data_IF_979833889725
#
_entry.id   IF_979833889725
#
_cell.length_a   1.000
_cell.length_b   1.000
_cell.length_c   1.000
_cell.angle_alpha   90.00
_cell.angle_beta   90.00
_cell.angle_gamma   90.00
#
_symmetry.space_group_name_H-M   'P 1'
#
loop_
_entity.id
_entity.type
_entity.pdbx_description
1 polymer ?
#
# COMPACT_ATOMS: atom_id res chain seq x y z
N UNK A 1 -8.83 19.02 -0.04
CA UNK A 1 -8.21 17.82 0.51
C UNK A 1 -7.26 16.95 1.01
N UNK A 2 -7.47 16.35 2.04
CA UNK A 2 -6.31 16.59 2.84
C UNK A 2 -5.52 14.92 2.40
N UNK A 3 -4.21 14.68 2.56
CA UNK A 3 -3.21 13.65 2.17
C UNK A 3 -3.16 12.52 3.35
N UNK A 4 -4.08 11.52 3.07
CA UNK A 4 -3.74 10.18 3.71
C UNK A 4 -2.83 9.40 3.35
N UNK A 5 -2.25 8.49 4.48
CA UNK A 5 -1.19 8.04 3.99
C UNK A 5 -1.66 5.97 4.55
N UNK A 6 -1.54 5.84 3.64
CA UNK A 6 -2.21 4.29 3.65
C UNK A 6 -1.31 3.16 3.34
N UNK A 7 -1.49 2.17 4.87
CA UNK A 7 -0.59 0.71 4.77
C UNK A 7 -1.20 -0.25 3.89
N UNK A 8 -1.32 -0.83 3.07
CA UNK A 8 -1.82 -2.01 2.70
C UNK A 8 -0.91 -2.93 2.48
N UNK A 9 -1.30 -4.64 2.93
CA UNK A 9 -0.51 -5.86 2.68
C UNK A 9 -1.78 -6.54 1.86
N UNK A 10 -0.89 -7.63 1.49
CA UNK A 10 -1.43 -8.48 1.36
C UNK A 10 -1.01 -10.20 1.86
N UNK A 11 -1.39 -11.14 1.97
CA UNK A 11 -0.64 -12.43 2.66
C UNK A 11 -0.93 -13.30 1.64
N UNK A 12 0.28 -14.28 1.10
CA UNK A 12 0.20 -15.24 0.39
C UNK A 12 0.60 -15.99 1.16
N UNK A 13 1.02 -16.89 -0.05
CA UNK A 13 1.56 -18.41 0.05
C UNK A 13 2.83 -18.88 -0.32
N UNK A 14 2.82 -17.86 -0.87
CA UNK A 14 4.87 -18.10 -1.24
C UNK A 14 5.87 -16.87 -0.90
N UNK A 15 7.28 -17.17 -0.18
CA UNK A 15 7.73 -15.54 -0.52
C UNK A 15 8.10 -14.52 -2.14
N UNK A 16 8.34 -13.14 -1.50
CA UNK A 16 7.99 -12.76 -2.49
C UNK A 16 9.80 -12.09 -3.17
N UNK A 17 10.07 -12.19 -4.20
CA UNK A 17 11.47 -12.06 -4.55
C UNK A 17 11.66 -10.48 -4.85
N UNK A 18 13.12 -10.24 -4.93
CA UNK A 18 13.61 -8.97 -4.79
C UNK A 18 12.82 -8.30 -6.16
N UNK A 19 12.89 -8.93 -7.27
CA UNK A 19 12.59 -8.34 -8.64
C UNK A 19 10.91 -7.71 -8.56
N UNK A 20 10.41 -8.68 -7.95
CA UNK A 20 8.84 -8.40 -7.64
C UNK A 20 8.33 -7.59 -6.86
N UNK A 21 9.29 -7.47 -5.69
CA UNK A 21 9.12 -6.07 -5.24
C UNK A 21 9.33 -4.76 -5.53
N UNK A 22 10.51 -4.56 -6.50
CA UNK A 22 11.20 -3.74 -6.91
C UNK A 22 9.99 -3.31 -8.38
N UNK A 23 9.12 -4.23 -8.97
CA UNK A 23 8.26 -3.91 -9.97
C UNK A 23 7.13 -3.42 -9.02
N UNK A 24 6.68 -3.79 -7.88
CA UNK A 24 5.83 -2.78 -7.12
C UNK A 24 6.14 -1.82 -6.94
N UNK A 25 7.17 -1.59 -6.25
CA UNK A 25 8.06 -0.22 -5.65
C UNK A 25 7.97 0.82 -7.14
N UNK A 26 8.16 0.18 -8.66
CA UNK A 26 7.85 1.34 -9.51
C UNK A 26 6.45 1.69 -10.08
N UNK A 27 5.43 0.70 -9.72
CA UNK A 27 4.13 0.88 -9.47
C UNK A 27 3.40 1.68 -8.63
N UNK A 28 3.98 1.87 -7.54
CA UNK A 28 3.60 2.62 -6.21
C UNK A 28 4.74 3.94 -6.26
N UNK A 29 5.43 4.21 -7.14
CA UNK A 29 6.37 5.19 -6.93
C UNK A 29 5.09 6.48 -7.32
N UNK A 30 4.27 6.41 -8.29
CA UNK A 30 3.77 7.49 -8.80
C UNK A 30 2.78 8.15 -7.30
N UNK A 31 2.40 7.73 -6.91
CA UNK A 31 1.46 6.99 -5.40
C UNK A 31 2.62 8.17 -4.56
N UNK A 32 3.88 8.32 -4.30
CA UNK A 32 4.81 8.55 -3.27
C UNK A 32 4.80 7.10 -2.33
N UNK A 33 4.60 5.82 -3.22
CA UNK A 33 4.33 5.09 -2.75
C UNK A 33 5.98 4.16 -1.97
N UNK A 34 5.76 3.39 -1.24
CA UNK A 34 6.84 2.67 -1.06
C UNK A 34 6.40 0.84 -0.59
N UNK A 35 7.26 0.38 -1.77
CA UNK A 35 6.79 -1.22 -1.51
C UNK A 35 7.16 -1.57 -0.58
N UNK A 36 7.21 -2.90 0.06
CA UNK A 36 7.77 -3.92 0.98
C UNK A 36 7.26 -5.56 1.23
N UNK A 37 8.53 -6.30 1.90
CA UNK A 37 7.55 -7.68 1.51
C UNK A 37 8.68 -8.30 1.09
N UNK A 38 10.09 -8.04 0.50
CA UNK A 38 10.88 -8.41 -0.04
C UNK A 38 11.45 -9.71 0.78
N UNK A 39 11.53 -11.45 0.60
CA UNK A 39 11.52 -12.52 1.23
C UNK A 39 10.78 -12.94 2.51
N UNK A 40 9.31 -12.66 2.67
CA UNK A 40 8.63 -12.19 3.09
C UNK A 40 7.26 -12.58 2.60
N UNK A 41 6.41 -13.81 3.05
CA UNK A 41 4.91 -14.48 2.78
C UNK A 41 4.16 -13.44 1.96
N UNK A 42 4.48 -12.08 2.16
CA UNK A 42 3.42 -11.09 2.04
C UNK A 42 4.15 -10.05 1.38
N UNK A 43 3.63 -9.05 0.09
CA UNK A 43 3.84 -7.64 -0.30
C UNK A 43 2.84 -7.02 0.78
N UNK A 44 3.48 -5.69 0.62
CA UNK A 44 2.52 -4.18 0.96
C UNK A 44 3.24 -3.40 0.10
N UNK A 45 2.66 -2.31 0.55
CA UNK A 45 2.92 -1.13 0.23
C UNK A 45 2.48 0.45 1.09
N UNK A 46 3.06 1.06 1.56
CA UNK A 46 2.33 2.28 1.71
C UNK A 46 2.72 3.24 0.71
N UNK A 47 1.49 4.05 0.35
CA UNK A 47 0.88 4.48 -0.48
C UNK A 47 0.30 6.12 -0.06
N UNK A 48 0.51 7.17 -0.36
CA UNK A 48 -0.40 8.58 -0.41
C UNK A 48 -1.03 8.61 -1.34
N UNK A 49 -2.51 9.10 -0.93
CA UNK A 49 -3.49 9.45 -1.25
C UNK A 49 -4.40 10.84 -0.76
N UNK A 50 -4.81 11.62 -1.88
CA UNK A 50 -5.69 12.51 -1.16
C UNK A 50 -7.04 12.52 -1.19
N UNK A 51 -7.69 12.49 0.05
CA UNK A 51 -9.07 12.33 0.48
C UNK A 51 -9.77 13.13 1.12
N UNK A 52 -11.35 13.10 1.18
CA UNK A 52 -12.14 14.11 2.07
C UNK A 52 -11.94 13.07 3.59
N UNK A 53 -11.97 12.06 3.24
CA UNK A 53 -12.05 11.51 4.95
C UNK A 53 -10.86 9.94 4.73
N UNK A 54 -11.09 9.73 6.11
CA UNK A 54 -10.27 8.00 5.90
C UNK A 54 -10.90 7.17 5.27
N UNK A 55 -12.13 7.15 5.10
CA UNK A 55 -12.70 5.76 4.70
C UNK A 55 -13.05 6.03 3.29
N UNK A 56 -12.74 7.06 2.24
CA UNK A 56 -12.24 7.44 1.15
C UNK A 56 -11.07 6.93 1.08
N UNK A 57 -9.88 7.21 1.78
CA UNK A 57 -8.40 7.08 1.79
C UNK A 57 -8.34 5.88 1.39
N UNK A 58 -8.65 4.76 2.27
CA UNK A 58 -9.08 3.42 2.17
C UNK A 58 -9.25 2.74 1.14
N UNK A 59 -10.37 3.63 0.29
CA UNK A 59 -11.36 3.01 -0.67
C UNK A 59 -10.17 3.01 -2.14
N UNK A 60 -9.77 4.36 -1.95
CA UNK A 60 -9.03 5.03 -3.10
C UNK A 60 -7.38 4.19 -3.15
N UNK A 61 -7.20 3.95 -1.75
CA UNK A 61 -6.14 3.30 -1.82
C UNK A 61 -6.01 2.03 -2.10
N UNK A 62 -6.80 1.27 -1.50
CA UNK A 62 -6.94 0.08 -2.12
C UNK A 62 -7.23 -0.53 -3.72
N UNK A 63 -7.63 0.66 -4.38
CA UNK A 63 -8.19 0.49 -6.02
C UNK A 63 -6.63 1.05 -6.63
N UNK A 64 -6.03 2.01 -6.06
CA UNK A 64 -4.58 2.15 -6.56
C UNK A 64 -3.72 0.99 -6.48
N UNK A 65 -3.98 0.46 -4.96
CA UNK A 65 -2.70 -0.74 -4.97
C UNK A 65 -3.22 -1.74 -5.44
N UNK A 66 -4.61 -2.43 -6.03
CA UNK A 66 -4.85 -3.90 -6.99
C UNK A 66 -4.48 -2.97 -7.92
N UNK A 67 -4.48 -1.66 -8.79
CA UNK A 67 -3.99 -1.40 -10.01
C UNK A 67 -2.67 -1.78 -10.12
N UNK A 68 -1.94 -1.21 -8.58
CA UNK A 68 0.16 -1.38 -8.76
C UNK A 68 0.34 -3.09 -8.83
N UNK A 69 -0.40 -4.00 -8.20
CA UNK A 69 -0.61 -5.08 -8.13
C UNK A 69 -0.14 -6.25 -9.61
N UNK A 70 -1.13 -5.65 -10.69
CA UNK A 70 -1.71 -5.94 -11.40
C UNK A 70 -0.28 -5.39 -12.86
N UNK A 71 -0.37 -4.31 -12.28
CA UNK A 71 0.83 -3.79 -12.98
C UNK A 71 2.07 -4.10 -12.94
N UNK A 72 2.55 -4.58 -11.82
CA UNK A 72 4.10 -5.62 -10.78
C UNK A 72 3.97 -6.85 -11.44
N UNK A 73 2.79 -7.18 -12.14
CA UNK A 73 2.49 -9.05 -12.64
C UNK A 73 2.74 -9.62 -11.47
N UNK A 74 2.34 -9.33 -10.10
CA UNK A 74 1.99 -9.40 -9.11
C UNK A 74 0.66 -10.80 -8.78
N UNK A 75 1.07 -11.93 -7.67
CA UNK A 75 0.07 -12.93 -7.69
C UNK A 75 -1.33 -12.03 -7.28
N UNK A 76 -2.70 -11.85 -7.39
CA UNK A 76 -3.59 -10.91 -6.53
C UNK A 76 -4.07 -12.17 -5.10
N UNK A 77 -2.96 -11.58 -4.02
CA UNK A 77 -3.53 -12.18 -2.68
C UNK A 77 -4.60 -11.22 -1.86
N UNK A 78 -4.96 -11.51 -1.18
CA UNK A 78 -6.53 -11.26 -0.55
C UNK A 78 -5.06 -9.96 0.72
N UNK A 79 -6.25 -8.91 0.23
CA UNK A 79 -5.54 -7.82 1.26
C UNK A 79 -5.59 -8.29 3.17
N UNK A 80 -4.77 -8.25 3.80
CA UNK A 80 -5.43 -8.92 5.28
C UNK A 80 -5.16 -7.78 6.01
N UNK A 81 -4.57 -6.47 5.65
CA UNK A 81 -4.15 -5.50 6.45
C UNK A 81 -4.32 -4.03 5.52
N UNK A 82 -5.11 -3.47 6.15
CA UNK A 82 -5.20 -2.00 5.61
C UNK A 82 -4.91 -0.95 7.10
N UNK A 83 -4.08 -0.13 6.89
CA UNK A 83 -4.63 1.25 8.16
C UNK A 83 -3.95 2.61 7.61
N UNK A 84 -4.52 3.16 7.83
CA UNK A 84 -4.76 4.69 7.00
C UNK A 84 -4.34 5.55 8.31
N UNK A 85 -3.45 6.81 8.18
CA UNK A 85 -3.09 7.23 9.06
C UNK A 85 -3.13 8.99 8.82
N UNK A 86 -3.68 9.71 9.00
CA UNK A 86 -4.13 10.71 8.43
C UNK A 86 -3.19 11.86 8.76
N UNK A 87 -3.06 12.88 8.58
CA UNK A 87 -1.69 14.24 8.99
C UNK A 87 -2.48 14.67 10.23
N UNK A 88 -3.47 14.93 10.15
CA UNK A 88 -4.48 15.30 11.77
C UNK A 88 -3.98 14.16 13.15
N UNK A 89 -3.84 13.09 12.93
CA UNK A 89 -3.61 12.12 13.83
C UNK A 89 -2.03 12.05 14.51
N UNK A 90 -1.45 13.02 14.25
CA UNK A 90 -0.01 13.28 14.78
C UNK A 90 -0.33 13.77 16.10
N UNK A 91 -1.56 13.63 17.10
CA UNK A 91 -0.90 14.23 18.39
C UNK A 91 -0.30 12.89 18.83
N UNK A 92 0.66 13.31 19.20
CA UNK A 92 2.07 12.90 20.60
C UNK A 92 1.24 13.13 21.54
N UNK A 93 0.58 12.09 22.27
CA UNK A 93 0.12 11.64 23.77
C UNK A 93 1.50 12.25 24.67
N UNK A 94 1.86 13.33 25.24
CA UNK A 94 3.18 13.84 26.10
C UNK A 94 3.68 12.94 27.55
#
# INVERSE_FOLDING_TARGET
MSRWSVSIQAEGDRPIELDEVVALADAVAPLEGIASGVGAMAYGAQIVVEAESSDQAVEAAMAAFAAAVETADLPAWPMTRAEVIGEDELEFDE
#
